data_IF_311975868864
#
_entry.id   IF_311975868864
#
_cell.length_a   1.000
_cell.length_b   1.000
_cell.length_c   1.000
_cell.angle_alpha   90.00
_cell.angle_beta   90.00
_cell.angle_gamma   90.00
#
_symmetry.space_group_name_H-M   'P 1'
#
loop_
_entity.id
_entity.type
_entity.pdbx_description
1 polymer ?
#
# COMPACT_ATOMS: atom_id res chain seq x y z
N UNK A 1 10.24 -35.55 4.46
CA UNK A 1 10.00 -34.37 5.09
C UNK A 1 9.19 -33.76 3.34
N UNK A 2 8.13 -32.73 4.37
CA UNK A 2 7.52 -32.03 3.16
C UNK A 2 8.32 -30.34 3.04
N UNK A 3 8.87 -30.28 1.69
CA UNK A 3 9.86 -29.57 1.84
C UNK A 3 8.85 -28.29 1.43
N UNK A 4 8.02 -28.00 0.63
CA UNK A 4 6.93 -27.09 0.42
C UNK A 4 6.42 -26.19 1.49
N UNK A 5 5.80 -27.05 2.37
CA UNK A 5 5.24 -26.87 4.11
C UNK A 5 6.33 -26.22 4.89
N UNK A 6 7.84 -27.42 5.12
CA UNK A 6 8.67 -26.63 5.75
C UNK A 6 9.31 -24.99 5.38
N UNK A 7 9.31 -24.74 3.85
CA UNK A 7 9.51 -23.84 3.57
C UNK A 7 8.49 -22.45 3.77
N UNK A 8 7.35 -22.97 3.67
CA UNK A 8 6.36 -22.17 4.10
C UNK A 8 5.97 -22.11 5.40
N UNK A 9 6.49 -22.62 5.67
CA UNK A 9 6.26 -22.51 7.98
C UNK A 9 7.31 -21.63 7.88
N UNK A 10 8.90 -21.70 7.20
CA UNK A 10 9.96 -21.05 7.10
C UNK A 10 9.58 -19.25 6.88
N UNK A 11 9.50 -19.41 6.13
CA UNK A 11 8.85 -17.70 5.02
C UNK A 11 8.07 -17.11 6.60
N UNK A 12 6.71 -17.89 6.91
CA UNK A 12 6.35 -17.50 8.01
C UNK A 12 6.62 -16.73 9.02
N UNK A 13 7.78 -17.64 9.95
CA UNK A 13 8.42 -17.46 10.86
C UNK A 13 9.40 -15.76 10.50
N UNK A 14 9.94 -15.94 9.36
CA UNK A 14 10.63 -14.83 8.61
C UNK A 14 9.77 -13.51 8.85
N UNK A 15 8.48 -13.49 8.46
CA UNK A 15 7.57 -12.66 8.17
C UNK A 15 7.54 -11.98 9.71
N UNK A 16 7.06 -12.88 10.44
CA UNK A 16 6.77 -12.68 11.60
C UNK A 16 7.10 -11.99 12.80
N UNK A 17 8.52 -12.66 12.73
CA UNK A 17 9.30 -12.83 13.75
C UNK A 17 9.27 -13.24 15.06
N UNK A 18 8.25 -14.89 14.86
CA UNK A 18 8.39 -15.45 15.91
C UNK A 18 7.60 -16.95 15.45
N UNK A 19 7.93 -17.88 16.24
CA UNK A 19 7.56 -18.88 16.35
C UNK A 19 5.64 -19.39 16.34
N UNK A 20 5.36 -18.42 17.70
CA UNK A 20 4.31 -18.77 18.09
C UNK A 20 3.66 -17.82 17.09
N UNK A 21 3.38 -16.82 16.75
CA UNK A 21 2.88 -16.02 15.52
C UNK A 21 2.96 -16.63 14.40
N UNK A 22 3.47 -17.25 13.89
CA UNK A 22 3.60 -17.90 12.48
C UNK A 22 2.48 -19.46 13.27
N UNK A 23 3.13 -20.28 13.99
CA UNK A 23 1.85 -20.86 14.54
C UNK A 23 0.76 -20.68 14.52
N UNK A 24 0.02 -19.66 14.77
CA UNK A 24 -1.23 -19.07 14.51
C UNK A 24 -1.55 -19.05 13.41
N UNK A 25 -0.75 -18.40 12.46
CA UNK A 25 -0.82 -18.03 11.21
C UNK A 25 -0.87 -19.39 10.59
N UNK A 26 -0.27 -20.54 10.44
CA UNK A 26 -0.62 -21.81 9.72
C UNK A 26 -1.15 -22.48 10.29
N UNK A 27 -1.65 -22.11 11.50
CA UNK A 27 -2.93 -23.29 12.31
C UNK A 27 -1.99 -24.43 12.48
N UNK A 28 -1.32 -24.42 13.48
CA UNK A 28 -0.17 -25.72 13.83
C UNK A 28 0.04 -25.04 15.42
N UNK A 29 1.01 -25.79 16.01
CA UNK A 29 1.29 -25.82 17.31
C UNK A 29 2.66 -25.05 16.87
N UNK A 30 3.52 -24.27 17.41
CA UNK A 30 4.42 -24.16 17.94
C UNK A 30 5.84 -25.03 17.66
N UNK A 31 5.34 -25.81 18.61
CA UNK A 31 6.26 -26.96 18.62
C UNK A 31 6.61 -27.64 16.83
N UNK A 32 5.18 -27.68 16.11
CA UNK A 32 5.34 -28.39 14.75
C UNK A 32 6.00 -27.43 14.02
N UNK A 33 6.08 -26.26 14.15
CA UNK A 33 6.76 -25.07 13.68
C UNK A 33 8.00 -25.22 13.67
N UNK A 34 8.39 -25.00 15.20
CA UNK A 34 9.93 -25.64 15.19
C UNK A 34 10.84 -26.70 14.49
N UNK A 35 9.86 -27.85 14.50
CA UNK A 35 9.95 -29.48 14.09
C UNK A 35 10.41 -28.65 12.30
N UNK A 36 9.86 -28.29 12.18
CA UNK A 36 9.76 -27.73 10.38
C UNK A 36 10.93 -27.13 9.86
N UNK A 37 11.28 -25.67 10.66
CA UNK A 37 12.32 -25.28 10.46
C UNK A 37 13.56 -26.22 10.70
N UNK A 38 13.45 -26.87 11.81
CA UNK A 38 15.01 -27.66 12.23
C UNK A 38 14.71 -28.90 11.02
N UNK A 39 13.89 -29.31 10.35
CA UNK A 39 13.82 -30.23 9.37
C UNK A 39 14.38 -29.63 8.01
N UNK A 40 14.01 -28.37 7.67
CA UNK A 40 14.53 -27.11 7.18
C UNK A 40 16.02 -27.82 6.72
N UNK A 41 16.64 -26.74 7.85
CA UNK A 41 18.07 -26.87 8.33
C UNK A 41 18.84 -27.64 8.15
N UNK A 42 17.85 -28.65 8.58
CA UNK A 42 18.93 -30.16 8.19
C UNK A 42 19.27 -30.84 6.89
N UNK A 43 18.14 -30.39 6.48
CA UNK A 43 18.02 -30.69 5.18
C UNK A 43 19.35 -29.79 4.20
N UNK A 44 18.93 -28.75 4.33
CA UNK A 44 20.28 -28.06 3.98
C UNK A 44 21.15 -27.84 4.33
N UNK A 45 21.72 -28.12 5.29
CA UNK A 45 23.11 -28.47 5.96
C UNK A 45 23.43 -26.88 6.94
N UNK A 46 22.37 -26.23 6.63
CA UNK A 46 22.43 -24.86 7.09
C UNK A 46 22.29 -24.43 8.33
N UNK A 47 22.18 -23.40 9.00
CA UNK A 47 21.07 -22.94 10.02
C UNK A 47 20.75 -21.53 9.08
N UNK A 48 18.87 -21.51 9.18
CA UNK A 48 18.45 -19.65 8.79
C UNK A 48 18.20 -19.45 9.63
N UNK A 49 17.88 -19.74 10.85
CA UNK A 49 17.75 -18.78 12.34
C UNK A 49 18.67 -18.46 12.87
N UNK A 50 18.86 -17.52 13.64
CA UNK A 50 19.88 -17.53 14.96
C UNK A 50 18.86 -17.46 15.90
N UNK A 51 19.01 -18.41 17.02
CA UNK A 51 18.22 -18.64 18.33
C UNK A 51 18.58 -17.72 19.19
N UNK A 52 17.94 -16.59 19.48
CA UNK A 52 18.55 -15.85 20.68
C UNK A 52 16.76 -15.62 21.13
N UNK A 53 17.02 -15.86 22.64
CA UNK A 53 15.40 -15.86 23.50
C UNK A 53 14.61 -15.34 23.39
N UNK A 54 14.85 -13.86 22.47
CA UNK A 54 13.75 -13.35 23.06
C UNK A 54 13.45 -12.38 21.29
N UNK A 55 14.16 -12.83 20.34
CA UNK A 55 14.08 -12.33 19.38
C UNK A 55 14.77 -13.57 18.13
N UNK A 56 13.81 -13.46 16.80
CA UNK A 56 14.35 -14.90 16.09
C UNK A 56 14.73 -13.84 14.73
N UNK A 57 16.40 -13.73 14.62
CA UNK A 57 16.92 -13.30 13.52
C UNK A 57 17.71 -14.26 12.40
N UNK A 58 16.93 -13.85 11.36
CA UNK A 58 17.85 -14.24 9.78
C UNK A 58 19.34 -14.64 10.23
N UNK A 59 19.54 -15.56 9.73
CA UNK A 59 21.75 -15.66 9.29
C UNK A 59 21.63 -15.02 8.23
N UNK A 60 22.87 -14.77 7.36
CA UNK A 60 23.15 -14.32 6.50
C UNK A 60 22.64 -15.31 5.71
N UNK A 61 22.98 -17.15 5.19
CA UNK A 61 22.07 -18.09 4.26
C UNK A 61 20.77 -17.80 4.91
N UNK A 62 20.13 -18.06 5.94
CA UNK A 62 18.54 -17.53 6.12
C UNK A 62 18.00 -16.51 5.29
N UNK A 63 18.65 -15.37 4.63
CA UNK A 63 17.99 -13.83 4.23
C UNK A 63 18.14 -14.44 2.64
N UNK A 64 18.99 -14.98 2.30
CA UNK A 64 19.25 -15.64 1.01
C UNK A 64 18.62 -16.25 0.94
N UNK A 65 18.35 -17.36 1.29
CA UNK A 65 17.48 -18.67 1.30
C UNK A 65 16.14 -17.96 1.35
N UNK A 66 15.61 -17.18 2.00
CA UNK A 66 14.27 -16.76 2.54
C UNK A 66 13.75 -15.95 1.08
N UNK A 67 14.34 -15.46 0.55
CA UNK A 67 13.85 -14.43 -1.44
C UNK A 67 13.87 -16.12 -1.84
N UNK A 68 14.50 -16.79 -2.43
CA UNK A 68 14.57 -18.22 -3.05
C UNK A 68 13.02 -18.96 -2.26
N UNK A 69 12.97 -18.95 -1.55
CA UNK A 69 12.27 -19.37 -0.91
C UNK A 69 10.56 -18.97 -1.97
N UNK A 70 10.53 -18.10 -1.38
CA UNK A 70 9.42 -17.16 -1.87
C UNK A 70 9.10 -17.07 -2.80
N UNK A 71 9.88 -16.93 -3.70
CA UNK A 71 10.27 -17.44 -5.24
C UNK A 71 9.64 -19.00 -5.83
N UNK A 72 10.21 -19.80 -5.09
CA UNK A 72 9.82 -21.03 -5.39
C UNK A 72 8.78 -21.28 -4.97
N UNK A 73 7.92 -20.86 -3.83
CA UNK A 73 6.50 -20.86 -3.59
C UNK A 73 5.51 -20.58 -4.10
N UNK A 74 6.12 -19.31 -4.78
CA UNK A 74 5.30 -18.72 -5.98
C UNK A 74 5.06 -19.43 -7.20
N UNK A 75 6.07 -19.63 -7.38
CA UNK A 75 6.04 -20.61 -8.99
C UNK A 75 5.37 -21.92 -8.48
N UNK A 76 5.38 -22.61 -7.63
CA UNK A 76 4.03 -23.74 -6.81
C UNK A 76 3.01 -23.34 -7.09
N UNK A 77 2.47 -22.06 -6.55
CA UNK A 77 1.16 -21.62 -6.85
C UNK A 77 0.75 -21.53 -8.10
N UNK A 78 1.68 -20.92 -8.86
CA UNK A 78 1.51 -20.71 -10.57
C UNK A 78 1.16 -22.39 -10.84
N UNK A 79 2.18 -23.34 -10.28
CA UNK A 79 1.42 -24.04 -11.54
C UNK A 79 0.47 -24.86 -10.77
N UNK A 80 0.09 -24.74 -9.56
CA UNK A 80 -1.27 -25.26 -8.88
C UNK A 80 -2.76 -24.80 -10.15
N UNK A 81 -2.65 -23.36 -9.90
CA UNK A 81 -2.92 -22.79 -10.64
C UNK A 81 -3.08 -22.57 -12.04
N UNK A 82 -2.20 -23.65 -12.93
CA UNK A 82 -2.55 -23.91 -14.44
C UNK A 82 -3.76 -24.72 -14.35
N UNK A 83 -3.81 -25.84 -13.57
CA UNK A 83 -5.01 -26.62 -13.31
C UNK A 83 -6.34 -25.56 -13.46
N UNK A 84 -6.68 -24.78 -12.45
CA UNK A 84 -7.90 -23.93 -12.68
C UNK A 84 -8.12 -23.23 -13.72
N UNK A 85 -7.19 -22.96 -14.32
CA UNK A 85 -7.32 -22.08 -15.79
C UNK A 85 -7.49 -23.23 -16.92
N UNK A 86 -7.62 -24.27 -17.03
CA UNK A 86 -8.05 -25.09 -18.25
C UNK A 86 -9.49 -25.59 -17.37
N UNK A 87 -10.03 -24.80 -16.62
CA UNK A 87 -11.60 -24.84 -16.48
C UNK A 87 -12.23 -23.59 -16.40
N UNK A 88 -12.52 -23.44 -17.98
CA UNK A 88 -12.89 -22.22 -18.65
C UNK A 88 -14.37 -21.77 -18.66
N UNK A 89 -14.47 -21.69 -17.02
CA UNK A 89 -16.16 -20.89 -16.10
C UNK A 89 -15.41 -20.71 -14.59
N UNK A 90 -14.05 -21.39 -14.36
CA UNK A 90 -13.81 -21.24 -12.93
C UNK A 90 -14.15 -19.65 -11.91
N UNK A 91 -14.96 -19.82 -11.41
CA UNK A 91 -14.91 -18.77 -10.44
C UNK A 91 -13.97 -18.25 -9.40
N UNK A 92 -13.71 -16.81 -9.45
CA UNK A 92 -13.03 -16.39 -8.70
C UNK A 92 -12.74 -17.13 -7.02
N UNK A 93 -11.34 -17.38 -6.63
CA UNK A 93 -11.20 -18.11 -5.89
C UNK A 93 -9.47 -18.10 -5.86
N UNK A 94 -9.38 -18.31 -4.22
CA UNK A 94 -7.84 -18.23 -3.64
C UNK A 94 -7.81 -16.91 -3.12
N UNK A 95 -6.36 -17.09 -2.66
CA UNK A 95 -5.83 -15.56 -1.87
C UNK A 95 -5.25 -14.37 -3.02
N UNK A 96 -5.79 -13.43 -2.85
CA UNK A 96 -5.36 -12.31 -3.33
C UNK A 96 -4.03 -11.43 -2.20
N UNK A 97 -2.94 -10.98 -3.00
CA UNK A 97 -2.24 -10.29 -1.94
C UNK A 97 -1.88 -8.88 -2.83
N UNK A 98 -2.45 -7.62 -1.93
CA UNK A 98 -2.57 -6.23 -3.05
C UNK A 98 -1.93 -5.33 -1.98
N UNK A 99 -0.86 -4.32 -2.59
CA UNK A 99 -0.31 -3.30 -1.89
C UNK A 99 -1.10 -1.81 -2.61
N UNK A 100 -1.02 -1.03 -1.28
CA UNK A 100 -1.26 0.34 -2.10
C UNK A 100 -0.77 1.20 -1.12
N UNK A 101 -0.92 2.80 -1.29
CA UNK A 101 -0.05 3.70 -0.76
C UNK A 101 -1.20 3.72 0.58
N UNK A 102 -0.95 4.33 1.64
CA UNK A 102 -2.09 4.03 2.79
C UNK A 102 -2.89 5.13 2.66
N UNK A 103 -3.23 6.11 1.95
CA UNK A 103 -3.89 7.03 2.29
C UNK A 103 -5.14 6.53 1.02
N UNK A 104 -4.56 6.64 0.24
CA UNK A 104 -5.32 6.37 -0.96
C UNK A 104 -5.90 4.61 -1.01
N UNK A 105 -5.07 3.92 -0.70
CA UNK A 105 -6.04 2.63 0.00
C UNK A 105 -6.75 2.41 0.94
N UNK A 106 -6.69 3.40 2.39
CA UNK A 106 -7.24 3.49 3.33
C UNK A 106 -9.04 3.99 2.60
N UNK A 107 -8.74 5.17 1.47
CA UNK A 107 -10.17 5.42 1.64
C UNK A 107 -10.46 5.34 0.23
N UNK A 108 -9.99 4.77 -1.08
CA UNK A 108 -10.60 4.24 -2.16
C UNK A 108 -10.56 2.56 -2.17
N UNK A 109 -9.19 2.01 -1.89
CA UNK A 109 -8.91 0.46 -1.79
C UNK A 109 -9.03 -0.09 -1.40
N UNK A 110 -9.46 -0.17 0.29
CA UNK A 110 -10.00 -1.26 0.96
C UNK A 110 -12.09 -1.00 1.28
N UNK A 111 -11.99 0.30 0.58
CA UNK A 111 -14.12 -0.19 0.82
C UNK A 111 -14.27 -0.95 -0.61
N UNK A 112 -13.36 -0.87 -1.84
CA UNK A 112 -13.29 -1.64 -3.05
C UNK A 112 -13.04 -2.99 -2.97
N UNK A 113 -11.99 -2.88 -2.24
CA UNK A 113 -11.55 -4.88 -1.53
C UNK A 113 -12.87 -5.46 -1.01
N UNK A 114 -13.40 -4.90 0.17
CA UNK A 114 -14.48 -5.05 0.69
C UNK A 114 -15.30 -5.41 0.01
N UNK A 115 -16.03 -4.72 -0.85
CA UNK A 115 -17.19 -5.16 -1.83
C UNK A 115 -16.69 -6.64 -2.81
N UNK A 116 -15.62 -5.61 -3.39
CA UNK A 116 -15.13 -7.11 -4.04
C UNK A 116 -15.35 -8.61 -3.58
N UNK A 117 -14.57 -8.82 -2.04
CA UNK A 117 -14.87 -10.07 -1.28
C UNK A 117 -16.06 -10.30 -1.02
N UNK A 118 -17.34 -8.98 -0.94
CA UNK A 118 -18.92 -9.91 -0.60
C UNK A 118 -19.39 -10.64 -2.47
N UNK A 119 -19.22 -10.12 -2.65
CA UNK A 119 -18.97 -10.36 -4.17
C UNK A 119 -18.76 -12.02 -4.74
N UNK A 120 -17.30 -12.05 -4.28
CA UNK A 120 -16.19 -13.75 -4.53
C UNK A 120 -16.35 -14.07 -3.07
N UNK A 121 -17.52 -14.58 -2.62
CA UNK A 121 -16.93 -15.17 -1.25
C UNK A 121 -15.66 -16.36 -0.93
N UNK A 122 -15.66 -16.90 -2.06
CA UNK A 122 -14.29 -17.98 -2.17
C UNK A 122 -13.30 -17.25 -2.22
N UNK A 123 -12.91 -15.90 -2.65
CA UNK A 123 -11.63 -14.95 -2.49
C UNK A 123 -11.33 -14.95 -1.27
N UNK A 124 -9.99 -14.62 -0.39
CA UNK A 124 -9.37 -13.74 0.34
C UNK A 124 -8.47 -13.00 -0.09
N UNK A 125 -8.27 -11.68 0.74
CA UNK A 125 -7.26 -10.58 0.19
C UNK A 125 -7.10 -10.47 1.11
N UNK A 126 -5.45 -10.30 1.05
CA UNK A 126 -4.60 -9.02 1.91
C UNK A 126 -4.40 -8.36 1.97
N UNK A 127 -4.40 -7.07 1.66
CA UNK A 127 -4.64 -5.17 2.04
C UNK A 127 -3.40 -4.85 2.33
N UNK A 128 -2.00 -4.67 1.99
CA UNK A 128 -1.04 -4.12 2.69
C UNK A 128 -0.58 -2.83 2.55
N UNK A 129 -0.81 -1.41 3.72
CA UNK A 129 -0.76 -0.26 2.53
C UNK A 129 0.73 0.21 3.64
N UNK A 130 1.33 0.55 2.41
CA UNK A 130 2.74 1.19 2.37
C UNK A 130 2.62 2.30 1.59
N UNK A 131 3.52 3.53 2.16
CA UNK A 131 4.03 4.62 0.99
C UNK A 131 5.63 4.46 0.43
N UNK A 132 6.27 3.28 1.10
CA UNK A 132 7.46 2.75 0.59
C UNK A 132 7.37 2.23 -1.14
N UNK A 133 8.24 2.01 -1.75
CA UNK A 133 8.21 1.65 -2.98
C UNK A 133 8.62 0.27 -2.77
N UNK A 134 7.68 -0.85 -3.11
CA UNK A 134 7.80 -2.63 -2.55
C UNK A 134 8.29 -3.01 -4.16
N UNK A 135 9.43 -3.80 -4.44
CA UNK A 135 9.22 -4.68 -5.31
C UNK A 135 7.79 -5.34 -5.52
N UNK A 136 7.27 -5.47 -6.07
CA UNK A 136 5.86 -6.47 -6.69
C UNK A 136 6.02 -8.07 -6.61
N UNK A 137 6.98 -8.07 -7.52
CA UNK A 137 7.53 -9.75 -7.95
C UNK A 137 7.86 -10.31 -6.40
N UNK A 138 9.07 -9.45 -6.39
CA UNK A 138 10.25 -10.24 -5.10
C UNK A 138 8.93 -10.25 -3.81
N UNK A 139 8.74 -9.26 -3.13
CA UNK A 139 7.71 -9.23 -2.22
C UNK A 139 6.20 -9.88 -2.32
N UNK A 140 6.02 -11.18 -3.80
CA UNK A 140 4.54 -12.24 -3.49
C UNK A 140 3.26 -11.11 -3.76
N UNK A 141 3.35 -9.79 -4.11
CA UNK A 141 1.90 -9.48 -4.48
C UNK A 141 1.60 -9.35 -5.84
N UNK A 142 0.52 -10.09 -5.89
CA UNK A 142 -0.68 -10.07 -7.21
C UNK A 142 -0.60 -8.58 -7.41
N UNK A 143 -1.22 -7.74 -7.14
CA UNK A 143 -1.55 -6.37 -7.29
C UNK A 143 -1.16 -4.70 -6.81
N UNK A 144 -0.74 -4.05 -7.14
CA UNK A 144 -0.38 -3.09 -7.03
C UNK A 144 -0.96 -1.63 -7.12
N UNK A 145 -1.22 -0.81 -6.63
CA UNK A 145 -1.77 0.54 -6.42
C UNK A 145 -0.28 1.52 -6.17
N UNK A 146 -0.04 2.53 -7.50
CA UNK A 146 0.69 3.33 -7.27
C UNK A 146 0.60 4.77 -7.59
N UNK A 147 1.23 5.80 -7.18
CA UNK A 147 1.41 7.66 -7.35
C UNK A 147 2.74 7.56 -7.40
N UNK A 148 2.42 8.09 -8.82
CA UNK A 148 3.63 9.34 -9.21
C UNK A 148 4.22 8.46 -10.33
N UNK A 149 5.10 8.93 -11.37
CA UNK A 149 6.03 8.15 -12.41
C UNK A 149 6.32 7.02 -12.28
N UNK A 150 6.68 5.54 -12.76
CA UNK A 150 6.52 4.24 -12.83
C UNK A 150 8.25 4.36 -13.58
N UNK A 151 9.16 3.46 -13.07
CA UNK A 151 10.03 2.65 -13.97
C UNK A 151 9.65 1.61 -14.82
N UNK A 152 10.36 2.16 -16.04
CA UNK A 152 10.47 0.91 -16.97
C UNK A 152 10.06 -0.52 -16.39
N UNK A 153 9.12 -0.97 -17.21
CA UNK A 153 9.60 -2.46 -16.16
C UNK A 153 8.89 -3.53 -18.06
N UNK A 154 9.27 -4.34 -18.16
CA UNK A 154 8.86 -5.43 -19.18
C UNK A 154 7.97 -6.74 -18.58
N UNK A 155 8.18 -6.83 -17.16
CA UNK A 155 7.55 -7.32 -16.60
C UNK A 155 6.45 -7.81 -15.51
N UNK A 156 5.67 -5.99 -16.03
CA UNK A 156 4.39 -5.41 -15.11
C UNK A 156 3.72 -5.02 -16.32
N UNK A 157 2.53 -5.09 -15.97
CA UNK A 157 1.48 -4.58 -16.59
C UNK A 157 0.99 -3.31 -16.03
N UNK A 158 1.17 -2.19 -16.72
CA UNK A 158 0.47 -0.95 -15.62
C UNK A 158 -0.73 -0.10 -16.31
N UNK A 159 -1.72 -0.13 -15.46
CA UNK A 159 -3.30 0.21 -15.89
C UNK A 159 -3.56 2.11 -15.46
N UNK A 160 -3.76 3.00 -16.42
CA UNK A 160 -4.09 4.13 -15.83
C UNK A 160 -5.08 3.71 -15.05
N UNK A 161 -5.16 4.80 -13.96
CA UNK A 161 -6.44 5.00 -12.95
C UNK A 161 -6.91 6.72 -12.83
N UNK A 162 -7.76 7.02 -12.16
CA UNK A 162 -8.24 8.12 -11.88
C UNK A 162 -7.19 9.26 -11.57
N UNK A 163 -6.48 10.30 -11.57
CA UNK A 163 -5.84 10.81 -11.21
C UNK A 163 -6.06 11.21 -9.65
N UNK A 164 -4.38 11.15 -8.85
CA UNK A 164 -4.34 11.89 -7.28
C UNK A 164 -4.47 13.35 -7.52
N UNK A 165 -5.80 13.82 -7.20
CA UNK A 165 -5.84 15.48 -6.65
C UNK A 165 -4.92 15.98 -5.68
N UNK A 166 -4.77 16.90 -5.18
CA UNK A 166 -4.29 17.51 -4.10
C UNK A 166 -5.24 19.03 -3.89
N UNK A 167 -5.55 18.77 -2.90
CA UNK A 167 -6.60 19.74 -2.20
C UNK A 167 -5.97 21.13 -1.11
N UNK A 168 -6.03 22.07 -1.25
CA UNK A 168 -6.25 23.02 0.04
C UNK A 168 -6.99 23.16 0.63
N UNK A 169 -6.75 22.87 1.72
CA UNK A 169 -7.75 23.57 2.52
C UNK A 169 -7.32 23.83 4.35
N UNK A 170 -8.86 24.44 4.90
CA UNK A 170 -8.41 25.04 6.06
C UNK A 170 -9.94 24.77 6.67
N UNK A 171 -10.17 24.74 8.30
CA UNK A 171 -11.61 24.75 9.22
C UNK A 171 -12.03 26.27 8.82
N UNK A 172 -13.37 26.59 8.66
CA UNK A 172 -13.90 28.07 8.96
C UNK A 172 -13.33 28.23 10.21
N UNK A 173 -13.35 28.00 11.30
CA UNK A 173 -12.91 28.43 12.61
C UNK A 173 -11.62 28.57 12.25
N UNK A 174 -10.33 28.18 11.87
CA UNK A 174 -9.31 28.58 11.47
C UNK A 174 -8.96 30.00 10.27
N UNK A 175 -10.01 29.92 9.93
CA UNK A 175 -10.02 31.25 8.46
C UNK A 175 -10.74 32.27 8.98
N UNK A 176 -11.87 32.16 9.65
CA UNK A 176 -12.18 32.82 10.77
C UNK A 176 -11.26 33.62 11.77
N UNK A 177 -10.60 32.97 12.45
CA UNK A 177 -9.80 33.35 13.32
C UNK A 177 -8.39 34.48 12.73
N UNK A 178 -7.49 33.63 11.50
CA UNK A 178 -6.52 33.70 10.92
C UNK A 178 -6.19 34.74 9.63
N UNK A 179 -7.76 34.86 9.16
CA UNK A 179 -8.04 35.45 7.97
C UNK A 179 -7.97 34.28 6.90
N UNK A 180 -8.67 34.10 5.79
CA UNK A 180 -8.19 33.23 4.47
C UNK A 180 -7.68 34.11 3.43
N UNK A 181 -6.73 33.36 2.82
CA UNK A 181 -5.67 33.65 2.50
C UNK A 181 -5.82 33.65 1.22
N UNK A 182 -5.95 34.87 0.18
CA UNK A 182 -6.28 34.72 -1.16
C UNK A 182 -5.53 34.59 -2.46
N UNK A 183 -4.52 34.29 -1.83
CA UNK A 183 -2.63 33.90 -3.09
C UNK A 183 -2.01 32.94 -2.46
N UNK A 184 -1.05 31.93 -2.77
CA UNK A 184 -0.49 31.21 -2.27
C UNK A 184 0.64 31.81 -1.42
N UNK A 185 1.10 32.92 -1.94
CA UNK A 185 2.68 33.55 -1.38
C UNK A 185 2.09 33.89 0.45
N UNK A 186 0.72 34.34 -0.09
CA UNK A 186 0.12 34.39 1.59
C UNK A 186 0.39 33.40 2.37
N UNK A 187 0.50 31.91 2.04
CA UNK A 187 0.49 31.22 3.32
C UNK A 187 1.86 30.99 3.86
N UNK A 188 2.99 32.05 3.58
CA UNK A 188 3.90 32.51 4.37
C UNK A 188 3.69 33.05 5.62
N UNK A 189 2.26 33.52 6.02
CA UNK A 189 2.11 34.39 6.98
C UNK A 189 1.28 33.36 7.97
N UNK A 190 0.74 31.86 7.43
CA UNK A 190 0.03 31.13 8.14
C UNK A 190 0.35 29.77 8.60
N UNK A 191 -0.48 29.04 9.72
CA UNK A 191 0.48 28.12 9.95
C UNK A 191 0.06 26.67 8.77
N UNK A 192 0.93 26.45 8.56
CA UNK A 192 0.49 25.08 7.03
C UNK A 192 1.50 23.97 7.57
N UNK A 193 0.35 23.04 7.61
CA UNK A 193 0.26 21.69 7.94
C UNK A 193 1.45 20.49 7.56
N UNK A 194 2.41 20.03 7.73
CA UNK A 194 3.33 19.45 6.75
C UNK A 194 3.80 17.88 6.69
N UNK A 195 3.19 17.89 5.83
CA UNK A 195 3.74 15.87 5.95
C UNK A 195 5.65 15.32 5.81
N UNK A 196 5.76 14.38 6.38
CA UNK A 196 6.87 14.60 7.02
C UNK A 196 7.71 13.60 5.66
N UNK A 197 7.18 12.71 5.25
CA UNK A 197 7.53 11.96 3.99
C UNK A 197 7.69 12.52 2.55
N UNK A 198 6.64 13.70 2.89
CA UNK A 198 6.98 14.53 1.45
C UNK A 198 8.21 14.88 0.93
N UNK A 199 9.21 14.37 0.18
CA UNK A 199 10.19 15.07 -0.07
C UNK A 199 9.67 16.31 -0.52
N UNK A 200 10.94 17.44 -0.18
CA UNK A 200 10.99 18.94 -0.08
C UNK A 200 10.83 19.42 -1.17
N UNK A 201 11.21 18.58 -3.07
CA UNK A 201 10.16 18.95 -4.37
C UNK A 201 8.95 18.32 -4.49
N UNK A 202 8.33 17.42 -3.67
CA UNK A 202 6.63 17.25 -3.79
C UNK A 202 5.51 17.69 -2.42
N UNK A 203 6.33 18.66 -2.18
CA UNK A 203 4.77 19.37 -1.78
C UNK A 203 4.29 20.35 -2.22
N UNK A 204 4.10 21.76 -1.67
CA UNK A 204 3.36 22.95 -2.04
C UNK A 204 3.63 23.39 -3.08
N UNK A 205 2.84 23.61 -4.35
CA UNK A 205 3.37 23.70 -5.31
C UNK A 205 2.49 24.30 -6.13
N UNK A 206 2.60 25.74 -6.56
CA UNK A 206 1.08 26.32 -7.29
C UNK A 206 2.14 27.24 -8.90
N UNK A 207 1.11 27.24 -9.90
CA UNK A 207 1.78 27.49 -11.03
C UNK A 207 1.97 29.36 -11.08
N UNK A 208 1.40 29.47 -10.13
CA UNK A 208 1.36 30.93 -10.44
C UNK A 208 2.52 31.77 -9.52
N UNK A 209 3.19 30.50 -8.38
CA UNK A 209 4.62 30.97 -7.78
C UNK A 209 5.70 30.21 -8.94
N UNK A 210 5.10 29.70 -10.64
CA UNK A 210 6.63 29.17 -11.16
C UNK A 210 6.48 27.35 -11.03
N UNK A 211 5.84 27.03 -10.00
CA UNK A 211 5.68 25.36 -9.72
C UNK A 211 6.96 25.23 -8.68
N UNK A 212 7.75 25.85 -8.36
CA UNK A 212 8.63 25.80 -7.43
C UNK A 212 8.00 25.31 -5.90
N UNK A 213 9.32 25.06 -4.88
CA UNK A 213 7.93 24.19 -3.74
C UNK A 213 8.61 25.24 -2.67
N UNK A 214 7.28 25.49 -1.82
CA UNK A 214 7.04 26.53 -1.09
C UNK A 214 7.75 25.54 0.04
N UNK A 215 8.94 26.19 0.80
CA UNK A 215 9.24 26.14 2.27
C UNK A 215 8.34 26.91 3.29
N UNK A 216 6.96 25.72 3.76
CA UNK A 216 5.83 26.49 4.43
C UNK A 216 6.59 26.42 6.07
N UNK A 217 6.37 27.14 7.16
CA UNK A 217 6.36 26.71 8.33
C UNK A 217 5.15 26.28 8.72
N UNK A 218 5.12 25.22 10.19
CA UNK A 218 3.73 24.79 10.73
C UNK A 218 3.71 24.31 12.19
N UNK A 219 3.60 24.43 12.95
CA UNK A 219 3.41 24.03 14.66
C UNK A 219 3.48 22.89 14.48
N UNK A 220 2.56 21.94 13.28
CA UNK A 220 2.30 20.83 13.61
C UNK A 220 2.84 19.54 11.99
N UNK A 221 3.37 18.73 12.33
CA UNK A 221 3.71 17.68 11.01
C UNK A 221 3.63 16.17 11.27
N UNK A 222 3.34 15.51 10.40
CA UNK A 222 2.98 13.62 10.81
C UNK A 222 3.52 13.91 9.49
N UNK A 223 3.79 12.09 9.34
CA UNK A 223 4.07 11.32 8.21
C UNK A 223 2.38 10.94 7.86
N UNK A 224 1.85 10.94 8.36
CA UNK A 224 -0.45 10.30 8.37
C UNK A 224 -0.75 11.58 7.52
N UNK A 225 -2.01 11.95 6.39
CA UNK A 225 -2.25 12.55 6.21
C UNK A 225 -3.63 12.55 7.10
N UNK A 226 -3.97 11.20 8.13
CA UNK A 226 -5.38 11.57 8.34
C UNK A 226 -5.24 12.29 9.93
N UNK A 227 -4.12 12.38 10.19
CA UNK A 227 -3.05 13.15 11.79
C UNK A 227 -3.52 14.46 11.14
N UNK A 228 -2.87 14.56 9.98
CA UNK A 228 -2.89 15.95 9.60
C UNK A 228 -4.03 16.65 8.98
N UNK A 229 -5.28 15.61 8.60
CA UNK A 229 -6.42 16.38 8.86
C UNK A 229 -7.32 16.79 9.89
N UNK A 230 -6.88 15.90 10.73
CA UNK A 230 -7.71 15.77 12.23
C UNK A 230 -6.93 17.19 13.04
N UNK A 231 -5.87 17.55 12.85
CA UNK A 231 -5.32 18.76 13.19
C UNK A 231 -5.55 20.25 12.37
N UNK A 232 -6.01 20.38 10.96
CA UNK A 232 -6.66 21.07 10.33
C UNK A 232 -8.38 21.18 10.75
N UNK A 233 -8.91 19.86 11.20
CA UNK A 233 -10.34 19.98 11.40
C UNK A 233 -10.17 20.91 12.87
N UNK A 234 -9.15 20.66 13.63
CA UNK A 234 -8.94 21.23 15.11
C UNK A 234 -8.73 22.71 14.92
N UNK A 235 -8.49 23.17 13.76
CA UNK A 235 -8.24 24.31 13.86
C UNK A 235 -6.74 24.54 13.65
N UNK A 236 -6.01 23.85 13.69
CA UNK A 236 -4.51 23.85 13.70
C UNK A 236 -3.57 24.56 12.49
N UNK A 237 -4.37 25.17 12.00
CA UNK A 237 -3.69 25.52 10.18
C UNK A 237 -4.50 24.75 8.70
N UNK A 238 -3.70 24.96 8.46
CA UNK A 238 -4.03 24.99 6.38
C UNK A 238 -3.02 23.96 6.14
N UNK A 239 -4.21 22.53 5.25
CA UNK A 239 -3.75 21.64 4.92
C UNK A 239 -3.43 21.35 3.71
N UNK A 240 -2.58 20.94 3.00
CA UNK A 240 -2.51 20.29 1.45
C UNK A 240 -2.69 18.77 1.87
N UNK A 241 -3.37 18.29 1.30
CA UNK A 241 -4.05 16.33 1.17
C UNK A 241 -5.00 16.29 -0.16
N UNK A 242 -4.60 15.08 -0.28
CA UNK A 242 -5.74 14.38 -1.08
C UNK A 242 -7.15 14.53 -1.06
N UNK A 243 -7.59 14.66 -1.99
CA UNK A 243 -9.28 14.71 -2.55
C UNK A 243 -9.85 13.94 -1.68
N UNK A 244 -9.44 12.44 -2.18
CA UNK A 244 -9.85 10.86 -1.55
C UNK A 244 -9.67 11.20 -0.49
N UNK A 245 -8.98 11.86 0.65
CA UNK A 245 -9.25 11.97 1.90
C UNK A 245 -9.88 13.22 2.47
N UNK A 246 -10.24 13.87 1.83
CA UNK A 246 -10.68 15.13 2.44
C UNK A 246 -12.19 15.41 2.24
N UNK A 247 -12.94 14.07 1.03
CA UNK A 247 -13.74 14.50 0.07
C UNK A 247 -15.32 14.76 1.56
N UNK A 248 -15.27 13.93 2.56
CA UNK A 248 -16.60 14.20 3.40
C UNK A 248 -16.37 15.28 4.12
N UNK A 249 -15.64 16.01 4.28
CA UNK A 249 -15.40 16.98 5.16
C UNK A 249 -15.62 18.15 3.91
N UNK A 250 -14.96 18.40 2.75
CA UNK A 250 -15.11 19.36 1.91
C UNK A 250 -16.92 19.44 1.75
N UNK A 251 -17.20 18.10 1.52
CA UNK A 251 -18.78 17.81 1.44
C UNK A 251 -19.80 18.68 2.38
N UNK A 252 -18.91 18.45 3.80
CA UNK A 252 -20.33 19.06 4.97
C UNK A 252 -19.47 19.93 5.40
N UNK A 253 -18.75 20.41 4.79
CA UNK A 253 -18.26 22.85 5.31
C UNK A 253 -17.48 21.98 6.12
N UNK A 254 -16.84 21.01 6.53
CA UNK A 254 -15.80 21.17 7.71
C UNK A 254 -14.57 21.55 7.14
N UNK A 255 -14.43 21.19 6.22
CA UNK A 255 -13.17 21.87 5.43
C UNK A 255 -13.68 22.67 4.07
N UNK A 256 -12.63 23.92 4.12
CA UNK A 256 -13.26 25.10 3.01
C UNK A 256 -11.91 24.70 1.88
N UNK A 257 -12.15 24.65 1.12
CA UNK A 257 -11.23 24.84 -0.36
C UNK A 257 -10.51 25.76 -0.49
N UNK A 258 -9.06 26.32 -0.35
CA UNK A 258 -8.72 27.09 -0.90
C UNK A 258 -7.92 27.50 -2.28
N UNK A 259 -7.69 28.00 -3.30
CA UNK A 259 -7.01 28.35 -4.90
C UNK A 259 -6.99 26.92 -5.57
N UNK A 260 -8.53 26.98 -6.04
CA UNK A 260 -9.46 25.87 -6.37
C UNK A 260 -8.88 26.02 -7.95
N UNK A 261 -8.45 27.13 -8.39
CA UNK A 261 -7.93 27.47 -9.55
C UNK A 261 -6.52 27.43 -9.52
N UNK A 262 -5.58 27.31 -9.01
CA UNK A 262 -3.82 27.14 -8.58
C UNK A 262 -4.06 26.32 -8.37
N UNK A 263 -4.23 24.84 -7.68
CA UNK A 263 -3.88 23.51 -7.46
C UNK A 263 -2.55 22.74 -7.73
N UNK A 264 -2.05 22.63 -7.10
CA UNK A 264 -0.67 21.22 -7.58
C UNK A 264 -1.13 20.47 -8.50
N UNK A 265 -0.45 20.65 -9.69
CA UNK A 265 -0.89 19.51 -10.79
C UNK A 265 -1.39 17.83 -10.41
N UNK A 266 -2.50 17.54 -10.57
CA UNK A 266 -2.50 16.44 -10.16
C UNK A 266 -1.89 14.98 -10.78
N UNK A 267 -1.09 13.91 -9.67
CA UNK A 267 -0.19 12.53 -9.58
C UNK A 267 -0.87 11.75 -10.98
N UNK A 268 -0.57 10.74 -11.60
CA UNK A 268 -1.04 10.00 -11.89
C UNK A 268 -1.02 8.87 -11.16
N UNK A 269 -2.10 8.14 -11.11
CA UNK A 269 -2.29 7.09 -10.61
C UNK A 269 -1.98 5.33 -11.23
N UNK A 270 -1.84 3.80 -10.71
CA UNK A 270 -1.38 3.14 -11.99
C UNK A 270 -1.64 2.19 -10.52
N UNK A 271 -2.78 0.98 -11.76
CA UNK A 271 -3.26 -0.73 -10.99
C UNK A 271 -1.36 -1.15 -12.03
N UNK A 272 -0.69 -1.77 -10.88
CA UNK A 272 0.60 -2.57 -11.77
C UNK A 272 -0.15 -4.04 -11.07
N UNK A 273 0.15 -4.51 -11.90
CA UNK A 273 0.21 -6.15 -11.97
C UNK A 273 1.17 -6.95 -12.77
N UNK A 274 1.77 -8.46 -12.66
CA UNK A 274 2.51 -9.06 -13.23
C UNK A 274 2.34 -9.50 -14.38
N UNK A 275 2.65 -9.09 -15.84
CA UNK A 275 2.87 -9.26 -16.91
C UNK A 275 2.46 -10.77 -17.18
N UNK A 276 1.51 -11.49 -17.28
CA UNK A 276 0.75 -13.23 -17.49
C UNK A 276 0.25 -13.05 -18.81
N UNK A 277 0.49 -13.93 -19.57
CA UNK A 277 -0.51 -14.33 -20.86
C UNK A 277 -1.71 -14.64 -20.72
N UNK A 278 -2.17 -15.16 -19.37
CA UNK A 278 -3.73 -15.30 -19.11
C UNK A 278 -3.21 -15.13 -17.29
N UNK A 279 -3.96 -14.31 -16.60
CA UNK A 279 -3.93 -13.55 -15.19
C UNK A 279 -4.79 -14.70 -14.61
N UNK A 280 -4.67 -14.88 -13.43
CA UNK A 280 -5.32 -15.95 -12.77
C UNK A 280 -7.05 -15.33 -12.17
N UNK A 281 -8.24 -15.83 -12.49
CA UNK A 281 -9.75 -15.45 -12.44
C UNK A 281 -9.66 -14.54 -11.61
N UNK A 282 -9.14 -14.81 -10.28
CA UNK A 282 -9.20 -13.91 -8.89
C UNK A 282 -8.58 -12.61 -9.17
N UNK A 283 -7.08 -12.47 -9.71
CA UNK A 283 -6.79 -11.15 -10.49
C UNK A 283 -7.52 -10.95 -11.54
N UNK A 284 -7.97 -11.09 -12.48
CA UNK A 284 -8.73 -10.56 -13.96
C UNK A 284 -9.92 -9.69 -13.05
N UNK A 285 -10.39 -10.48 -12.32
CA UNK A 285 -12.04 -10.01 -11.38
C UNK A 285 -11.64 -9.03 -10.82
N UNK A 286 -10.35 -8.84 -10.17
CA UNK A 286 -10.12 -8.02 -9.51
C UNK A 286 -9.62 -6.39 -9.91
N UNK A 287 -9.04 -6.86 -10.99
CA UNK A 287 -8.32 -5.76 -12.06
C UNK A 287 -9.59 -5.58 -12.43
N UNK A 288 -10.51 -5.72 -13.31
CA UNK A 288 -11.89 -5.67 -13.48
C UNK A 288 -12.53 -4.60 -12.40
N UNK A 289 -12.63 -5.02 -11.32
CA UNK A 289 -13.13 -4.10 -9.98
C UNK A 289 -12.79 -3.04 -10.02
N UNK A 290 -11.31 -2.87 -9.78
CA UNK A 290 -10.25 -1.54 -9.52
C UNK A 290 -10.74 -0.83 -10.81
N UNK A 291 -10.46 -0.74 -11.86
CA UNK A 291 -11.29 -0.15 -12.94
C UNK A 291 -12.53 0.28 -13.55
N UNK A 292 -13.66 -0.69 -13.29
CA UNK A 292 -14.33 -0.07 -12.91
C UNK A 292 -15.04 0.75 -12.25
N UNK A 293 -14.56 0.90 -10.75
CA UNK A 293 -14.44 1.68 -9.71
C UNK A 293 -13.45 3.06 -9.82
N UNK A 294 -12.12 2.91 -10.22
CA UNK A 294 -11.30 3.88 -10.25
C UNK A 294 -10.55 4.27 -11.71
N UNK A 295 -11.30 3.33 -12.99
CA UNK A 295 -10.81 3.97 -14.05
C UNK A 295 -10.76 5.21 -14.18
N UNK A 296 -9.58 5.46 -15.77
CA UNK A 296 -9.81 7.17 -16.14
C UNK A 296 -11.63 7.67 -16.74
#
# INVERSE_FOLDING_TARGET
MDLLRAMTVFVSVADTGSFAAAARAQRVSAVMVGKHVHQLETHLGARLLQRDTRKQRLTEVGAAFLEEARQALEQVRRAETVAERLQDHARPRGHLRVTAPLTLGTAAVAPLATAFLRAHPDVSLDLVLADRMSDLIAEGFDAAIRIGPLPDSDHLVARPLRPYRMIVCASPEYLRERGTPHSPSELAQHSCLNHLLWHPNAGWRFASLGGEPLRLRGRFASNHGDALRRAALDGCGILLQPEVLLADDLAAGRLLPLFEHDLPPPRPVHLLYPRDRQPLPKLSRFVDAVLAAMGP
#
